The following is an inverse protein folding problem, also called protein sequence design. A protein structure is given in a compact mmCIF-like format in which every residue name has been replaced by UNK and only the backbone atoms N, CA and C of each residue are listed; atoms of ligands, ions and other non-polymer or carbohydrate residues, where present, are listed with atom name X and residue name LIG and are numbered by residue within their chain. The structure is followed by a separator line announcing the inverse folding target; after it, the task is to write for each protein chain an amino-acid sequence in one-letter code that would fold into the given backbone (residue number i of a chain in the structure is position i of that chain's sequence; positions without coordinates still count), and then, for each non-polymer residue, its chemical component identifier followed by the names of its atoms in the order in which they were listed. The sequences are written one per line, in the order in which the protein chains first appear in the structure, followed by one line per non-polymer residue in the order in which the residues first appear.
data_IF_285773129267
#
_entry.id   IF_285773129267
#
_cell.length_a   1.000
_cell.length_b   1.000
_cell.length_c   1.000
_cell.angle_alpha   90.00
_cell.angle_beta   90.00
_cell.angle_gamma   90.00
#
_symmetry.space_group_name_H-M   'P 1'
#
loop_
_entity.id
_entity.type
_entity.pdbx_description
1 polymer ?
#
# COMPACT_ATOMS: atom_id res chain seq x y z
N UNK A 1 30.59 8.01 -8.06
CA UNK A 1 29.65 8.06 -6.78
C UNK A 1 30.90 8.86 -6.01
N UNK A 2 31.86 9.42 -6.23
CA UNK A 2 32.86 10.28 -5.37
C UNK A 2 32.97 11.73 -5.76
N UNK A 3 32.10 12.65 -4.84
CA UNK A 3 32.53 13.85 -4.64
C UNK A 3 31.06 14.83 -4.96
N UNK A 4 30.06 14.32 -5.38
CA UNK A 4 28.71 15.39 -4.99
C UNK A 4 29.20 16.30 -3.64
N UNK A 5 29.49 16.95 -3.17
CA UNK A 5 29.55 17.96 -2.16
C UNK A 5 28.43 18.55 -1.76
N UNK A 6 27.47 18.03 -0.81
CA UNK A 6 25.64 18.90 -0.51
C UNK A 6 26.25 19.88 0.54
N UNK A 7 25.80 20.86 0.37
CA UNK A 7 25.59 21.91 1.20
C UNK A 7 25.02 22.07 2.57
N UNK A 8 26.03 21.63 3.70
CA UNK A 8 25.13 21.58 5.07
C UNK A 8 24.44 22.77 5.44
N UNK A 9 23.26 22.68 4.88
CA UNK A 9 22.25 23.41 5.51
C UNK A 9 21.98 22.94 7.31
N UNK A 10 22.64 23.17 8.34
CA UNK A 10 22.27 22.91 9.37
C UNK A 10 22.68 23.84 10.81
N UNK A 11 21.96 24.76 10.77
CA UNK A 11 22.74 26.28 11.40
C UNK A 11 21.86 26.10 12.77
N UNK A 12 20.48 25.65 13.05
CA UNK A 12 20.00 25.45 14.09
C UNK A 12 19.54 23.66 14.37
N UNK A 13 20.10 23.32 15.81
CA UNK A 13 19.55 22.30 16.02
C UNK A 13 18.02 21.96 16.58
N UNK A 14 17.61 21.06 15.95
CA UNK A 14 16.07 20.95 15.89
C UNK A 14 15.81 20.93 17.35
N UNK A 15 14.98 21.87 18.54
CA UNK A 15 14.43 21.58 19.40
C UNK A 15 14.01 20.14 19.57
N UNK A 16 14.18 19.86 20.90
CA UNK A 16 13.71 18.02 21.03
C UNK A 16 11.96 18.27 20.73
N UNK A 17 12.04 17.62 19.49
CA UNK A 17 10.52 17.62 19.13
C UNK A 17 9.65 16.15 19.57
N UNK A 18 11.10 15.27 19.67
CA UNK A 18 10.60 14.58 19.63
C UNK A 18 9.84 13.42 21.46
N UNK A 19 10.10 13.95 22.39
CA UNK A 19 9.60 13.59 23.24
C UNK A 19 8.33 14.41 23.76
N UNK A 20 7.88 15.51 23.31
CA UNK A 20 6.65 15.93 23.41
C UNK A 20 5.52 15.06 22.61
N UNK A 21 6.38 14.91 21.35
CA UNK A 21 4.92 14.31 19.95
C UNK A 21 4.94 12.91 20.58
N UNK A 22 5.27 12.19 21.15
CA UNK A 22 5.48 10.43 22.00
C UNK A 22 4.55 10.89 23.04
N UNK A 23 4.68 11.99 23.96
CA UNK A 23 3.96 11.54 24.97
C UNK A 23 1.98 11.97 24.28
N UNK A 24 1.44 13.34 23.68
CA UNK A 24 1.23 13.64 23.17
C UNK A 24 -0.02 12.37 22.45
N UNK A 25 1.30 12.04 21.55
CA UNK A 25 0.54 10.65 20.66
C UNK A 25 0.26 9.61 21.39
N UNK A 26 0.61 9.06 22.67
CA UNK A 26 0.14 8.35 23.72
C UNK A 26 -0.96 8.53 24.53
N UNK A 27 -1.02 10.06 24.69
CA UNK A 27 -2.41 10.44 24.90
C UNK A 27 -3.59 10.21 24.01
N UNK A 28 -3.52 10.61 22.57
CA UNK A 28 -3.72 10.70 21.68
C UNK A 28 -4.45 8.93 21.60
N UNK A 29 -3.89 8.18 21.69
CA UNK A 29 -3.80 6.89 21.62
C UNK A 29 -4.26 6.19 23.00
N UNK A 30 -4.30 6.34 24.45
CA UNK A 30 -5.03 6.55 25.80
C UNK A 30 -6.13 6.73 25.36
N UNK A 31 -6.74 8.11 24.84
CA UNK A 31 -7.90 8.31 24.88
C UNK A 31 -8.77 7.82 23.37
N UNK A 32 -8.37 7.86 22.62
CA UNK A 32 -8.87 7.01 21.79
C UNK A 32 -9.31 5.36 22.48
N UNK A 33 -8.39 4.89 23.04
CA UNK A 33 -8.46 3.78 24.10
C UNK A 33 -10.02 3.54 25.32
N UNK A 34 -9.63 4.68 25.82
CA UNK A 34 -10.44 4.89 26.80
C UNK A 34 -11.86 5.34 26.08
N UNK A 35 -12.38 6.13 24.97
CA UNK A 35 -13.20 6.67 24.24
C UNK A 35 -13.90 5.61 23.80
N UNK A 36 -14.01 3.90 23.49
CA UNK A 36 -14.24 2.89 22.44
C UNK A 36 -15.82 3.14 22.98
N UNK A 37 -16.09 4.00 21.88
CA UNK A 37 -17.90 3.72 22.17
C UNK A 37 -18.43 2.35 21.27
N UNK A 38 -19.69 2.51 21.61
CA UNK A 38 -20.23 1.02 20.76
C UNK A 38 -20.47 0.54 19.60
N UNK A 39 -20.18 2.07 18.38
CA UNK A 39 -19.92 1.73 17.19
C UNK A 39 -18.22 1.26 17.10
N UNK A 40 -17.20 2.31 17.81
CA UNK A 40 -15.90 1.97 17.17
C UNK A 40 -15.47 0.51 17.74
N UNK A 41 -16.53 -0.29 18.95
CA UNK A 41 -16.33 -1.93 18.76
C UNK A 41 -16.67 -2.50 17.76
N UNK A 42 -17.74 -2.32 17.21
CA UNK A 42 -18.07 -2.95 15.70
C UNK A 42 -17.20 -2.75 14.59
N UNK A 43 -16.48 -1.85 14.78
CA UNK A 43 -15.38 -1.69 13.52
C UNK A 43 -14.40 -2.34 14.00
N UNK A 44 -14.06 -2.54 15.39
CA UNK A 44 -12.76 -3.10 16.07
C UNK A 44 -13.22 -4.94 15.73
N UNK A 45 -14.30 -5.13 16.06
CA UNK A 45 -15.13 -6.42 15.72
C UNK A 45 -14.99 -6.85 14.12
N UNK A 46 -15.18 -5.99 13.57
CA UNK A 46 -14.88 -6.46 11.98
C UNK A 46 -13.57 -6.81 11.28
N UNK A 47 -12.59 -5.68 11.62
CA UNK A 47 -11.03 -5.98 11.88
C UNK A 47 -10.74 -7.15 12.33
N UNK A 48 -11.10 -7.30 13.37
CA UNK A 48 -10.34 -8.80 14.13
C UNK A 48 -10.98 -9.93 13.44
N UNK A 49 -12.32 -9.77 13.14
CA UNK A 49 -13.06 -10.82 12.32
C UNK A 49 -12.15 -11.18 10.87
N UNK A 50 -11.81 -10.05 10.03
CA UNK A 50 -11.41 -10.31 8.89
C UNK A 50 -9.81 -10.69 8.88
N UNK A 51 -8.82 -10.14 10.11
CA UNK A 51 -7.60 -10.82 10.23
C UNK A 51 -7.92 -11.95 10.84
N UNK A 52 -8.75 -12.51 11.81
CA UNK A 52 -9.14 -14.36 12.10
C UNK A 52 -9.05 -15.11 10.74
N UNK A 53 -9.76 -14.56 10.21
CA UNK A 53 -9.75 -15.64 8.93
C UNK A 53 -8.84 -15.72 8.18
N UNK A 54 -8.38 -14.43 7.80
CA UNK A 54 -7.04 -14.28 6.93
C UNK A 54 -6.10 -15.54 7.39
N UNK A 55 -5.69 -14.54 8.63
CA UNK A 55 -4.65 -15.97 9.58
C UNK A 55 -5.22 -17.32 9.42
N UNK A 56 -6.25 -17.99 9.29
CA UNK A 56 -6.65 -19.42 9.31
C UNK A 56 -6.41 -19.70 7.80
N UNK A 57 -6.83 -19.12 7.06
CA UNK A 57 -6.60 -19.63 5.66
C UNK A 57 -5.33 -19.50 5.08
N UNK A 58 -4.28 -18.55 5.79
CA UNK A 58 -2.53 -18.67 5.19
C UNK A 58 -2.33 -19.48 6.47
N UNK A 59 -2.77 -19.86 7.08
CA UNK A 59 -2.01 -21.18 8.48
C UNK A 59 -2.72 -22.27 7.62
N UNK A 60 -3.96 -22.19 7.08
CA UNK A 60 -4.26 -23.73 6.46
C UNK A 60 -3.81 -24.04 4.97
N UNK A 61 -3.52 -22.70 4.56
CA UNK A 61 -2.68 -23.02 3.26
C UNK A 61 -1.38 -23.57 3.06
N UNK A 62 -0.19 -23.02 4.17
CA UNK A 62 0.84 -23.53 4.61
C UNK A 62 0.94 -24.40 5.17
N UNK A 63 -0.04 -25.44 6.19
CA UNK A 63 0.06 -26.53 6.57
C UNK A 63 -0.07 -27.56 5.15
N UNK A 64 -1.34 -27.18 4.51
CA UNK A 64 -0.98 -28.25 2.81
C UNK A 64 0.37 -28.04 1.82
N UNK A 65 0.54 -27.25 2.13
CA UNK A 65 1.90 -27.25 1.51
C UNK A 65 3.26 -27.73 2.37
N UNK A 66 2.88 -27.77 3.68
CA UNK A 66 4.10 -28.39 4.31
C UNK A 66 4.24 -29.95 3.95
N UNK A 67 3.01 -30.48 3.67
CA UNK A 67 2.76 -31.77 3.77
C UNK A 67 2.96 -32.27 2.13
N UNK A 68 3.58 -31.75 1.70
CA UNK A 68 3.94 -31.71 0.19
C UNK A 68 3.10 -31.82 -1.04
N UNK A 69 1.71 -31.13 -0.86
CA UNK A 69 1.03 -30.92 -1.54
C UNK A 69 1.15 -29.58 -2.42
N UNK A 70 1.51 -29.87 -3.40
CA UNK A 70 2.00 -28.93 -4.49
C UNK A 70 0.63 -27.78 -4.36
N UNK A 71 0.72 -26.40 -5.12
CA UNK A 71 -0.48 -25.39 -4.89
C UNK A 71 -2.18 -25.90 -4.58
N UNK A 72 -2.33 -25.50 -3.44
CA UNK A 72 -3.91 -26.48 -3.14
C UNK A 72 -5.27 -26.86 -3.86
N UNK A 73 -4.69 -25.62 -5.34
CA UNK A 73 -5.70 -25.44 -6.78
C UNK A 73 -5.09 -26.39 -7.62
N UNK A 74 -5.74 -26.82 -8.44
CA UNK A 74 -4.92 -27.10 -9.45
C UNK A 74 -5.21 -26.37 -10.40
N UNK A 75 -4.35 -25.94 -11.67
CA UNK A 75 -3.80 -24.52 -12.93
C UNK A 75 -5.70 -24.19 -12.89
N UNK A 76 -6.34 -23.26 -12.39
CA UNK A 76 -7.31 -22.35 -12.37
C UNK A 76 -7.32 -21.78 -13.67
N UNK A 77 -8.64 -21.52 -14.28
CA UNK A 77 -8.89 -20.34 -15.50
C UNK A 77 -8.36 -19.09 -15.02
N UNK A 78 -8.14 -18.31 -15.51
CA UNK A 78 -7.96 -16.52 -15.09
C UNK A 78 -9.07 -16.21 -14.86
N UNK A 79 -10.05 -16.23 -15.87
CA UNK A 79 -11.89 -16.45 -15.42
C UNK A 79 -12.11 -16.63 -13.96
N UNK A 80 -11.77 -17.29 -13.90
CA UNK A 80 -12.11 -18.41 -12.10
C UNK A 80 -11.25 -17.22 -11.17
N UNK A 81 -10.17 -17.19 -11.52
CA UNK A 81 -9.12 -16.50 -10.52
C UNK A 81 -9.74 -14.59 -10.61
N UNK A 82 -10.04 -14.53 -11.64
CA UNK A 82 -10.63 -12.92 -11.37
C UNK A 82 -11.69 -12.91 -10.66
N UNK A 83 -12.92 -14.16 -10.74
CA UNK A 83 -13.71 -14.18 -10.03
C UNK A 83 -14.00 -14.14 -8.56
N UNK A 84 -13.16 -14.81 -8.33
CA UNK A 84 -13.21 -15.28 -6.62
C UNK A 84 -11.98 -13.92 -6.36
N UNK A 85 -11.19 -13.08 -7.09
CA UNK A 85 -11.28 -11.61 -6.62
C UNK A 85 -12.12 -10.51 -6.71
N UNK A 86 -12.94 -10.67 -7.36
CA UNK A 86 -14.07 -9.38 -7.77
C UNK A 86 -14.88 -9.77 -6.49
N UNK A 87 -15.44 -11.25 -6.22
CA UNK A 87 -16.25 -11.39 -5.20
C UNK A 87 -15.77 -11.51 -3.61
N UNK A 88 -14.54 -11.31 -3.62
CA UNK A 88 -14.36 -11.07 -2.58
C UNK A 88 -14.08 -9.05 -2.47
N UNK A 89 -13.85 -8.50 -3.31
CA UNK A 89 -13.18 -7.29 -3.20
C UNK A 89 -14.32 -6.04 -2.85
N UNK A 90 -15.65 -6.68 -3.84
CA UNK A 90 -16.83 -6.02 -3.79
C UNK A 90 -17.42 -5.61 -2.25
N UNK A 91 -17.70 -7.15 -1.65
CA UNK A 91 -18.34 -7.58 -0.59
C UNK A 91 -17.28 -6.64 0.31
N UNK A 92 -16.30 -6.51 0.67
CA UNK A 92 -15.36 -5.74 1.75
C UNK A 92 -15.20 -4.11 1.29
N UNK A 93 -14.82 -3.71 0.37
CA UNK A 93 -15.56 -2.49 -0.18
C UNK A 93 -16.72 -2.62 0.41
N UNK A 94 -18.51 -2.83 -0.18
CA UNK A 94 -19.40 -2.15 -0.14
C UNK A 94 -19.55 -2.57 1.24
N UNK A 95 -19.52 -3.72 1.76
CA UNK A 95 -19.88 -4.18 2.98
C UNK A 95 -19.23 -3.13 4.54
N UNK A 96 -18.09 -2.63 3.71
CA UNK A 96 -17.55 -1.18 4.91
C UNK A 96 -18.00 -0.12 4.84
N UNK A 97 -18.04 0.26 3.48
CA UNK A 97 -18.74 1.71 3.11
C UNK A 97 -20.31 1.74 3.84
N UNK A 98 -20.71 0.66 4.08
CA UNK A 98 -22.32 0.07 4.64
C UNK A 98 -22.23 0.34 6.34
N UNK A 99 -20.92 -0.51 6.76
CA UNK A 99 -20.86 -0.27 8.03
C UNK A 99 -20.84 1.23 8.83
N UNK A 100 -20.04 1.88 7.93
CA UNK A 100 -19.51 3.52 8.25
C UNK A 100 -20.82 4.22 7.89
N UNK A 101 -21.60 3.81 7.18
CA UNK A 101 -23.32 4.36 7.02
C UNK A 101 -24.04 4.22 8.14
N UNK A 102 -23.57 3.39 8.62
CA UNK A 102 -24.96 2.40 10.15
C UNK A 102 -24.16 2.92 10.75
N UNK A 103 -22.48 2.65 11.40
CA UNK A 103 -22.09 2.92 12.34
C UNK A 103 -20.93 3.85 12.05
N UNK A 104 -21.07 5.27 12.40
CA UNK A 104 -20.64 6.23 12.41
C UNK A 104 -18.68 5.84 12.82
N UNK A 105 -17.48 5.61 12.21
CA UNK A 105 -16.32 5.42 12.71
C UNK A 105 -15.46 7.03 12.58
N UNK A 106 -14.85 6.63 13.43
CA UNK A 106 -13.91 8.02 13.64
C UNK A 106 -12.49 7.76 12.34
N UNK A 107 -11.96 8.45 11.64
CA UNK A 107 -11.18 8.31 10.55
C UNK A 107 -9.63 7.35 10.74
N UNK A 108 -9.54 7.55 11.81
CA UNK A 108 -8.43 6.11 12.26
C UNK A 108 -9.04 5.09 12.06
N UNK A 109 -10.19 4.24 12.39
CA UNK A 109 -10.69 3.37 12.31
C UNK A 109 -10.77 2.77 10.38
N UNK A 110 -11.39 3.84 9.85
CA UNK A 110 -11.65 3.48 8.36
C UNK A 110 -9.94 2.66 8.18
N UNK A 111 -8.94 3.69 8.04
CA UNK A 111 -7.56 3.63 7.98
C UNK A 111 -7.26 1.77 8.29
N UNK A 112 -7.64 1.45 9.68
CA UNK A 112 -7.69 0.00 10.02
C UNK A 112 -8.61 -1.00 9.35
N UNK A 113 -9.20 -0.90 9.26
CA UNK A 113 -10.63 -1.54 8.32
C UNK A 113 -10.10 -1.48 7.11
N UNK A 114 -9.44 -0.49 6.10
CA UNK A 114 -9.14 -0.18 4.91
C UNK A 114 -7.96 -1.67 4.60
N UNK A 115 -6.70 -1.35 5.97
CA UNK A 115 -5.75 -2.46 5.64
C UNK A 115 -6.37 -3.77 5.90
N UNK A 116 -7.29 -4.06 6.97
CA UNK A 116 -7.54 -5.55 6.79
C UNK A 116 -8.07 -5.83 5.97
N UNK A 117 -8.48 -5.01 4.51
CA UNK A 117 -9.32 -5.89 4.10
C UNK A 117 -7.76 -6.48 2.84
N UNK A 118 -6.73 -5.34 2.53
CA UNK A 118 -5.83 -5.70 1.71
C UNK A 118 -5.23 -7.06 2.37
N UNK A 119 -5.05 -7.29 3.76
CA UNK A 119 -4.66 -8.39 3.99
C UNK A 119 -5.43 -9.52 3.80
N UNK A 120 -6.88 -9.31 3.87
CA UNK A 120 -7.67 -10.67 3.39
C UNK A 120 -7.12 -10.94 1.53
N UNK A 121 -7.40 -10.16 0.83
CA UNK A 121 -6.78 -9.86 -0.74
C UNK A 121 -5.83 -10.81 -0.99
N UNK A 122 -4.62 -10.28 -0.17
CA UNK A 122 -3.38 -10.41 -0.57
C UNK A 122 -3.52 -12.00 0.22
N UNK A 123 -4.47 -12.71 1.28
CA UNK A 123 -4.03 -14.08 1.80
C UNK A 123 -5.29 -15.16 0.81
N UNK A 124 -5.85 -14.18 -0.04
CA UNK A 124 -6.63 -14.55 -1.53
C UNK A 124 -5.63 -14.83 -2.07
N UNK A 125 -4.95 -13.39 -2.90
CA UNK A 125 -3.73 -13.99 -3.84
C UNK A 125 -2.66 -15.28 -3.37
N UNK A 126 -2.74 -15.46 -2.25
CA UNK A 126 -1.35 -16.31 -1.48
C UNK A 126 -1.94 -17.99 -2.04
N UNK A 127 -3.60 -17.82 -1.75
CA UNK A 127 -3.98 -19.15 -1.98
C UNK A 127 -3.12 -19.27 -3.74
N UNK A 128 -3.59 -18.60 -4.60
CA UNK A 128 -3.60 -19.03 -6.08
C UNK A 128 -1.62 -19.00 -6.44
N UNK A 129 -1.09 -18.21 -5.40
CA UNK A 129 0.56 -18.03 -5.74
C UNK A 129 1.26 -19.36 -5.84
N UNK A 130 2.59 -19.18 -6.28
CA UNK A 130 3.61 -20.25 -6.05
C UNK A 130 4.21 -20.28 -4.82
N UNK A 131 3.99 -19.22 -4.03
CA UNK A 131 4.83 -18.81 -2.64
C UNK A 131 4.99 -20.49 -1.18
N UNK A 132 5.97 -20.46 -1.21
CA UNK A 132 5.93 -21.85 -0.72
C UNK A 132 5.36 -21.96 1.12
N UNK A 133 5.87 -20.45 1.44
CA UNK A 133 5.24 -20.30 2.69
C UNK A 133 5.55 -19.11 3.37
N UNK A 134 4.21 -18.13 3.71
CA UNK A 134 4.00 -16.90 4.36
C UNK A 134 4.53 -16.91 6.04
N UNK A 135 4.37 -16.41 6.80
CA UNK A 135 4.30 -16.31 8.14
C UNK A 135 2.89 -15.80 8.47
N UNK A 136 2.15 -15.84 8.51
CA UNK A 136 0.60 -15.57 9.33
C UNK A 136 0.60 -14.28 9.63
N UNK A 137 1.80 -14.60 11.07
CA UNK A 137 1.50 -13.82 12.29
C UNK A 137 2.66 -12.77 11.92
N UNK A 138 3.96 -12.71 11.33
CA UNK A 138 4.84 -11.71 10.30
C UNK A 138 3.86 -11.20 9.44
N UNK A 139 3.42 -11.55 8.73
CA UNK A 139 2.60 -10.72 7.28
C UNK A 139 1.43 -9.39 8.26
N UNK A 140 0.54 -10.37 9.21
CA UNK A 140 -0.26 -9.84 10.12
C UNK A 140 -0.10 -8.31 10.93
N UNK A 141 1.13 -8.94 11.49
CA UNK A 141 2.36 -7.48 12.29
C UNK A 141 2.83 -6.57 11.46
N UNK A 142 3.34 -7.13 10.06
CA UNK A 142 3.86 -6.31 8.95
C UNK A 142 2.83 -5.40 8.14
N UNK A 143 1.26 -5.77 8.12
CA UNK A 143 0.20 -5.04 7.41
C UNK A 143 -0.33 -3.80 8.92
N UNK A 144 0.01 -4.23 9.78
CA UNK A 144 -0.65 -3.61 10.77
C UNK A 144 0.68 -2.64 11.29
N UNK A 145 1.90 -2.72 10.97
CA UNK A 145 2.98 -2.01 11.49
C UNK A 145 3.39 -0.71 10.23
N UNK A 146 2.39 -1.43 8.79
CA UNK A 146 2.68 -0.38 7.76
C UNK A 146 1.51 0.40 7.50
N UNK A 147 0.07 0.32 8.02
CA UNK A 147 -0.73 0.90 8.73
C UNK A 147 -0.36 1.97 9.60
N UNK A 148 0.21 1.38 11.10
CA UNK A 148 0.18 2.46 12.06
C UNK A 148 1.46 3.14 11.56
N UNK A 149 2.54 2.85 10.96
CA UNK A 149 3.07 4.21 10.40
C UNK A 149 2.82 5.04 9.33
N UNK A 150 2.26 4.71 8.06
CA UNK A 150 1.46 5.77 7.07
C UNK A 150 1.05 6.42 7.73
N UNK A 151 -0.20 5.80 8.77
CA UNK A 151 -1.07 7.19 9.62
C UNK A 151 -0.52 7.87 10.58
N UNK A 152 0.65 7.38 11.33
CA UNK A 152 1.39 8.58 12.70
C UNK A 152 2.05 9.42 10.82
N UNK A 153 3.06 8.68 10.00
CA UNK A 153 3.09 9.87 9.06
C UNK A 153 2.11 11.00 8.43
N UNK A 154 1.12 10.53 7.85
CA UNK A 154 0.16 11.12 7.24
C UNK A 154 -0.27 12.47 8.72
N UNK A 155 -0.86 11.71 9.54
CA UNK A 155 -1.23 12.75 10.78
C UNK A 155 -0.26 13.67 11.31
N UNK A 156 1.35 13.32 11.06
CA UNK A 156 2.69 14.35 11.33
C UNK A 156 2.28 15.58 10.83
N UNK A 157 2.22 15.01 9.21
CA UNK A 157 2.25 16.13 7.78
C UNK A 157 0.79 16.60 7.61
N UNK A 158 -0.02 16.24 7.94
CA UNK A 158 -1.67 17.02 7.83
C UNK A 158 -1.53 18.15 9.08
N UNK A 159 -1.33 17.69 10.26
CA UNK A 159 -0.93 18.76 11.67
C UNK A 159 0.10 19.82 11.51
N UNK A 160 1.54 19.85 11.27
CA UNK A 160 2.31 20.39 11.38
C UNK A 160 3.10 20.97 10.00
N UNK A 161 2.80 20.30 8.63
CA UNK A 161 3.33 20.74 7.40
C UNK A 161 2.70 21.49 7.26
N UNK A 162 1.18 21.17 7.16
CA UNK A 162 -0.15 21.43 6.14
C UNK A 162 -1.08 23.12 6.79
N UNK A 163 -0.65 22.15 7.97
CA UNK A 163 -1.67 23.57 9.32
C UNK A 163 -3.14 23.08 8.79
N UNK A 164 -3.83 21.92 8.24
CA UNK A 164 -5.09 21.69 8.62
C UNK A 164 -5.60 20.86 9.19
N UNK A 165 -6.73 20.71 9.79
CA UNK A 165 -7.70 19.74 10.28
C UNK A 165 -8.06 18.82 9.21
N UNK A 166 -7.57 17.80 8.95
CA UNK A 166 -7.58 16.47 7.98
C UNK A 166 -9.01 15.71 8.25
N UNK A 167 -10.42 16.80 8.01
CA UNK A 167 -11.43 15.69 8.33
C UNK A 167 -11.45 14.90 7.01
N UNK A 168 -11.21 13.89 6.96
CA UNK A 168 -11.66 12.82 6.12
C UNK A 168 -13.81 13.04 5.81
N UNK A 169 -13.62 13.28 4.55
CA UNK A 169 -15.39 13.18 4.29
C UNK A 169 -15.59 11.97 4.14
N UNK A 170 -16.73 11.67 5.02
CA UNK A 170 -17.04 10.41 5.09
C UNK A 170 -18.38 10.40 3.94
N UNK A 171 -18.46 9.61 2.94
CA UNK A 171 -19.73 9.22 2.35
C UNK A 171 -20.78 9.12 2.46
N UNK A 172 -21.83 9.38 3.15
CA UNK A 172 -23.19 8.70 3.66
C UNK A 172 -24.13 8.58 3.05
N UNK A 173 -23.99 8.87 1.60
CA UNK A 173 -24.66 8.98 0.28
C UNK A 173 -24.65 8.06 -0.56
N UNK A 174 -25.35 6.95 -1.23
CA UNK A 174 -24.45 5.55 -2.31
C UNK A 174 -25.84 5.50 -3.06
N UNK A 175 -26.13 6.87 -3.12
CA UNK A 175 -27.13 6.91 -4.99
C UNK A 175 -25.72 6.08 -5.77
N UNK A 176 -26.61 5.62 -7.08
CA UNK A 176 -25.52 5.48 -7.88
C UNK A 176 -24.88 6.56 -8.90
N UNK A 177 -25.57 7.63 -8.73
CA UNK A 177 -24.41 8.91 -9.19
C UNK A 177 -23.65 9.29 -8.25
N UNK A 178 -24.09 9.64 -7.13
CA UNK A 178 -22.66 9.47 -5.69
C UNK A 178 -21.93 8.33 -6.13
N UNK A 179 -21.78 7.58 -6.11
CA UNK A 179 -21.12 6.32 -6.13
C UNK A 179 -20.20 6.73 -7.55
N UNK A 180 -20.77 6.67 -8.81
CA UNK A 180 -20.18 6.94 -10.14
C UNK A 180 -19.11 8.26 -9.78
N UNK A 181 -19.72 9.44 -9.63
CA UNK A 181 -19.00 10.40 -9.27
C UNK A 181 -17.87 10.41 -8.16
N UNK A 182 -18.13 9.50 -6.93
CA UNK A 182 -16.80 9.37 -6.52
C UNK A 182 -15.78 8.56 -6.70
N UNK A 183 -16.36 8.08 -7.65
CA UNK A 183 -15.12 6.68 -8.31
C UNK A 183 -14.53 7.55 -9.25
N UNK A 184 -14.99 8.84 -10.40
CA UNK A 184 -14.33 9.41 -10.71
C UNK A 184 -13.52 10.08 -10.08
N UNK A 185 -13.82 10.84 -8.88
CA UNK A 185 -12.90 11.52 -8.20
C UNK A 185 -11.85 10.61 -7.64
N UNK A 186 -11.98 9.71 -6.76
CA UNK A 186 -11.16 8.30 -6.31
C UNK A 186 -10.20 8.25 -7.79
N UNK A 187 -10.82 7.43 -8.94
CA UNK A 187 -9.45 7.68 -9.64
C UNK A 187 -8.66 8.85 -10.21
N UNK A 188 -9.42 9.81 -10.28
CA UNK A 188 -8.08 10.74 -10.40
C UNK A 188 -7.55 11.16 -9.51
N UNK A 189 -7.63 10.70 -8.09
CA UNK A 189 -6.83 11.31 -7.10
C UNK A 189 -5.62 10.23 -6.90
N UNK A 190 -6.13 8.88 -7.04
CA UNK A 190 -5.25 7.68 -7.01
C UNK A 190 -3.97 8.17 -8.13
N UNK A 191 -4.17 8.54 -9.55
CA UNK A 191 -3.83 8.40 -10.39
C UNK A 191 -2.53 9.71 -10.41
N UNK A 192 -3.04 10.88 -9.97
CA UNK A 192 -2.20 11.78 -8.85
C UNK A 192 -0.92 11.72 -8.21
N UNK A 193 -1.95 11.04 -6.63
CA UNK A 193 -1.54 10.17 -5.81
C UNK A 193 0.09 9.25 -6.09
N UNK A 194 -0.53 8.59 -6.90
CA UNK A 194 0.49 7.74 -7.25
C UNK A 194 1.53 7.85 -8.58
N UNK A 195 1.62 9.18 -9.43
CA UNK A 195 2.76 9.96 -9.71
C UNK A 195 3.45 10.73 -8.46
N UNK A 196 3.39 11.36 -7.55
CA UNK A 196 3.98 11.71 -6.88
C UNK A 196 4.53 10.72 -5.47
N UNK A 197 3.81 10.08 -5.44
CA UNK A 197 4.33 8.31 -4.48
C UNK A 197 5.24 8.53 -5.44
N UNK A 198 5.54 7.85 -6.72
CA UNK A 198 6.62 7.02 -7.24
C UNK A 198 7.61 8.15 -7.38
N UNK A 199 7.80 9.49 -7.97
CA UNK A 199 8.43 10.78 -7.47
C UNK A 199 9.16 10.41 -6.04
N UNK A 200 8.52 10.09 -5.24
CA UNK A 200 9.27 9.92 -4.20
C UNK A 200 9.74 8.30 -3.59
N UNK A 201 9.49 7.27 -4.17
CA UNK A 201 9.36 6.20 -3.99
C UNK A 201 10.98 5.51 -4.65
N UNK A 202 11.05 6.40 -5.95
CA UNK A 202 12.10 5.62 -7.12
C UNK A 202 13.60 6.10 -6.02
N UNK A 203 13.53 7.37 -5.71
CA UNK A 203 15.08 7.81 -4.61
C UNK A 203 15.40 7.20 -4.07
N UNK A 204 14.18 6.68 -2.51
CA UNK A 204 14.58 6.17 -1.78
C UNK A 204 14.39 4.81 -1.71
N UNK A 205 13.85 3.71 -2.57
CA UNK A 205 14.02 2.80 -3.29
C UNK A 205 15.17 2.46 -3.45
N UNK A 206 16.48 3.40 -4.60
CA UNK A 206 17.60 3.29 -4.96
C UNK A 206 18.21 3.31 -3.95
N UNK A 207 17.74 3.90 -2.98
CA UNK A 207 18.88 4.22 -1.55
C UNK A 207 18.71 2.72 -0.62
N UNK A 208 17.52 2.39 -0.52
CA UNK A 208 17.38 0.92 -0.17
C UNK A 208 18.28 -0.59 -0.70
N UNK A 209 17.99 -0.14 -2.21
CA UNK A 209 18.85 -1.11 -2.83
C UNK A 209 20.35 -0.86 -2.65
N UNK A 210 21.38 0.22 -1.76
CA UNK A 210 22.53 0.52 -1.66
C UNK A 210 23.27 -0.65 -1.00
N UNK A 211 24.38 -1.06 -1.16
CA UNK A 211 24.36 -2.32 -0.91
C UNK A 211 24.90 -2.43 0.55
N UNK A 212 24.93 -1.57 1.48
CA UNK A 212 25.24 -1.52 2.53
C UNK A 212 23.87 -1.68 3.49
N UNK A 213 23.01 -1.49 2.72
CA UNK A 213 21.64 -0.96 3.34
C UNK A 213 21.00 -2.49 2.94
N UNK A 214 20.91 -2.84 1.62
CA UNK A 214 19.78 -3.86 1.10
C UNK A 214 20.25 -4.96 2.06
N UNK A 215 21.65 -5.67 2.09
CA UNK A 215 21.67 -6.33 2.80
C UNK A 215 20.81 -6.76 3.97
N UNK A 216 20.85 -5.80 4.66
CA UNK A 216 19.90 -5.37 6.15
C UNK A 216 18.53 -5.09 6.33
N UNK A 217 18.10 -5.01 5.08
CA UNK A 217 16.76 -4.05 5.43
C UNK A 217 15.80 -4.81 4.03
N UNK A 218 16.42 -4.40 2.68
CA UNK A 218 15.50 -4.60 2.16
C UNK A 218 15.14 -6.01 1.01
N UNK A 219 16.70 -6.81 1.37
CA UNK A 219 17.07 -8.06 0.72
C UNK A 219 15.90 -9.40 0.90
N UNK A 220 15.29 -8.88 2.01
CA UNK A 220 14.33 -10.17 2.90
C UNK A 220 13.07 -9.81 1.99
N UNK A 221 12.79 -8.86 1.80
CA UNK A 221 11.91 -8.56 0.77
C UNK A 221 11.86 -9.16 -0.34
N UNK A 222 13.08 -9.00 -1.35
CA UNK A 222 13.79 -9.93 -2.41
C UNK A 222 13.97 -11.44 -2.42
N UNK A 223 13.81 -12.20 -0.99
CA UNK A 223 13.97 -12.98 -1.31
C UNK A 223 13.54 -14.20 -1.74
N UNK A 224 12.11 -13.91 -2.25
CA UNK A 224 11.02 -14.37 -2.78
C UNK A 224 10.68 -14.18 -4.30
N UNK A 225 11.64 -13.55 -5.17
CA UNK A 225 11.65 -12.53 -5.67
C UNK A 225 11.21 -13.60 -7.55
N UNK A 226 10.73 -15.05 -7.34
CA UNK A 226 10.29 -15.82 -8.48
C UNK A 226 9.01 -16.30 -8.11
N UNK A 227 8.73 -16.33 -6.41
CA UNK A 227 6.95 -17.05 -6.17
C UNK A 227 6.91 -15.34 -5.20
N UNK A 228 6.01 -14.67 -6.16
CA UNK A 228 5.22 -13.62 -5.30
C UNK A 228 3.65 -13.91 -4.68
N UNK A 229 3.44 -13.57 -3.45
CA UNK A 229 2.40 -12.92 -3.56
C UNK A 229 1.75 -11.50 -2.54
N UNK A 230 0.38 -11.04 -2.56
CA UNK A 230 0.25 -10.06 -2.44
C UNK A 230 0.62 -9.82 -1.04
N UNK A 231 0.84 -10.99 -0.14
CA UNK A 231 1.60 -10.72 1.85
C UNK A 231 2.71 -10.62 1.40
N UNK A 232 3.56 -10.62 0.59
CA UNK A 232 5.52 -10.49 0.20
C UNK A 232 5.73 -9.37 0.62
N UNK A 233 4.45 -7.74 0.05
CA UNK A 233 4.74 -6.57 0.51
C UNK A 233 5.21 -6.67 1.85
N UNK A 234 4.41 -7.50 2.74
CA UNK A 234 4.30 -6.86 4.50
C UNK A 234 5.22 -8.27 4.92
N UNK A 235 6.17 -9.05 4.11
CA UNK A 235 7.28 -9.82 4.80
C UNK A 235 8.79 -9.13 5.00
N UNK A 236 9.21 -7.87 4.65
CA UNK A 236 10.14 -7.15 4.68
C UNK A 236 10.58 -6.89 5.97
N UNK A 237 11.57 -6.40 6.26
CA UNK A 237 11.97 -5.90 7.50
C UNK A 237 11.27 -4.90 7.94
N UNK A 238 11.06 -5.02 9.38
CA UNK A 238 10.36 -3.49 9.97
C UNK A 238 10.55 -2.31 9.37
N UNK A 239 11.89 -1.84 9.01
CA UNK A 239 12.22 -0.49 8.94
C UNK A 239 11.75 -0.21 7.46
N UNK A 240 12.13 -1.10 6.96
CA UNK A 240 11.23 -1.04 4.86
C UNK A 240 9.93 -0.80 5.60
N UNK A 241 8.77 -2.19 5.95
CA UNK A 241 7.86 -1.64 6.05
C UNK A 241 7.60 -0.24 6.38
N UNK A 242 8.14 0.04 7.19
CA UNK A 242 8.09 1.93 7.82
C UNK A 242 8.25 2.45 6.66
N UNK A 243 10.03 2.61 5.74
CA UNK A 243 10.01 3.55 5.21
C UNK A 243 9.17 3.37 4.24
N UNK A 244 8.39 2.16 3.65
CA UNK A 244 8.21 2.36 1.99
C UNK A 244 6.26 2.88 2.54
N UNK A 245 6.19 2.46 3.58
CA UNK A 245 4.65 3.56 4.05
C UNK A 245 4.77 4.84 3.75
N UNK A 246 6.08 5.44 4.88
CA UNK A 246 5.88 6.67 4.77
C UNK A 246 6.51 7.17 3.37
N UNK A 247 6.89 6.84 2.51
CA UNK A 247 7.25 7.46 0.91
C UNK A 247 5.68 7.69 0.25
N UNK A 248 5.11 6.35 0.51
CA UNK A 248 3.76 6.12 -0.04
C UNK A 248 3.17 7.71 0.09
N UNK A 249 2.74 7.55 1.78
CA UNK A 249 2.08 8.75 2.58
C UNK A 249 2.56 10.29 2.00
N UNK A 250 3.71 9.95 1.76
CA UNK A 250 4.80 11.81 1.67
C UNK A 250 3.85 12.00 0.19
N UNK A 251 3.97 11.23 -0.54
CA UNK A 251 3.33 10.90 -2.06
C UNK A 251 1.97 11.60 -1.97
N UNK A 252 1.05 10.93 -1.17
CA UNK A 252 -0.37 11.29 -1.38
C UNK A 252 -0.77 12.37 -0.57
N UNK A 253 0.39 12.75 0.85
CA UNK A 253 -0.02 14.23 1.06
C UNK A 253 0.21 15.06 -0.12
N UNK A 254 1.22 15.20 -0.33
CA UNK A 254 1.46 16.22 -0.84
C UNK A 254 0.85 16.26 -2.41
N UNK A 255 0.14 15.38 -2.80
CA UNK A 255 -1.04 15.31 -3.95
C UNK A 255 -2.06 16.27 -2.99
N UNK A 256 -2.71 16.05 -1.97
CA UNK A 256 -3.74 16.47 -1.34
C UNK A 256 -3.28 17.98 -1.20
N UNK A 257 -1.97 18.43 -0.65
CA UNK A 257 -1.75 19.95 -0.56
C UNK A 257 -1.59 20.21 -1.58
N UNK A 258 -1.20 20.07 -2.92
CA UNK A 258 -1.26 21.21 -4.17
C UNK A 258 -2.79 20.91 -4.45
N UNK A 259 -3.27 20.27 -4.16
CA UNK A 259 -4.64 20.13 -4.93
C UNK A 259 -5.68 20.96 -3.57
N UNK A 260 -5.58 21.28 -2.87
CA UNK A 260 -5.98 22.20 -1.67
C UNK A 260 -5.48 23.45 -1.92
N UNK A 261 -4.10 23.91 -2.01
CA UNK A 261 -3.64 25.10 -2.74
C UNK A 261 -4.13 25.53 -4.46
N UNK A 262 -4.96 24.57 -5.11
CA UNK A 262 -5.14 25.01 -6.08
C UNK A 262 -6.72 25.33 -6.46
N UNK A 263 -7.73 24.95 -5.68
CA UNK A 263 -8.23 25.09 -4.71
C UNK A 263 -9.21 23.88 -5.40
N UNK A 264 -8.56 22.71 -5.51
CA UNK A 264 -8.92 21.73 -5.98
C UNK A 264 -9.41 20.49 -5.26
N UNK A 265 -9.25 20.66 -3.83
CA UNK A 265 -10.06 19.81 -2.84
C UNK A 265 -10.96 18.92 -2.90
N UNK A 266 -12.30 20.03 -3.00
CA UNK A 266 -13.18 19.56 -3.23
C UNK A 266 -13.60 18.73 -4.62
N UNK A 267 -12.67 18.28 -5.88
CA UNK A 267 -13.06 18.08 -7.05
C UNK A 267 -12.01 16.85 -7.08
N UNK A 268 -10.74 16.25 -5.97
CA UNK A 268 -10.55 15.01 -5.65
C UNK A 268 -10.56 14.12 -4.50
N UNK A 269 -11.82 15.16 -3.23
CA UNK A 269 -11.62 14.98 -2.28
C UNK A 269 -10.87 13.65 -1.67
N UNK A 270 -9.55 13.95 -1.77
CA UNK A 270 -8.58 12.50 -1.26
C UNK A 270 -8.24 12.17 0.01
N UNK A 271 -9.76 12.37 0.86
CA UNK A 271 -9.41 11.63 2.27
C UNK A 271 -10.75 11.16 2.40
N UNK A 272 -11.65 10.39 1.52
CA UNK A 272 -12.96 9.87 1.51
C UNK A 272 -12.58 8.40 1.65
N UNK A 273 -13.53 7.82 2.36
CA UNK A 273 -13.71 6.70 3.00
C UNK A 273 -13.40 5.56 1.90
N UNK A 274 -14.30 6.07 0.98
CA UNK A 274 -14.30 5.50 -0.62
C UNK A 274 -12.85 5.01 -1.54
N UNK A 275 -12.42 6.50 -1.35
CA UNK A 275 -10.76 6.43 -1.91
C UNK A 275 -9.67 5.50 -0.94
N UNK A 276 -10.28 5.31 0.47
CA UNK A 276 -9.06 4.35 1.39
C UNK A 276 -9.43 3.01 0.82
N UNK A 277 -10.81 2.64 1.01
CA UNK A 277 -11.12 1.41 0.50
C UNK A 277 -10.71 0.59 -1.11
N UNK A 278 -10.88 1.71 -2.07
CA UNK A 278 -10.67 1.72 -2.93
C UNK A 278 -8.35 1.19 -3.11
N UNK A 279 -8.18 2.42 -2.67
CA UNK A 279 -6.23 2.09 -2.85
C UNK A 279 -5.89 1.39 -2.29
N UNK A 280 -6.32 0.61 -0.62
CA UNK A 280 -5.65 -0.21 -0.05
C UNK A 280 -5.66 -1.70 -0.73
N UNK A 281 -6.92 -2.15 -1.22
CA UNK A 281 -7.14 -3.10 -2.37
C UNK A 281 -6.26 -3.16 -3.58
N UNK A 282 -5.41 -2.10 -4.00
CA UNK A 282 -4.50 -2.26 -4.84
C UNK A 282 -3.46 -2.25 -4.69
N UNK A 283 -2.94 -1.97 -3.35
CA UNK A 283 -1.65 -2.04 -2.50
C UNK A 283 -1.05 -3.29 -2.43
N UNK A 284 -1.77 -4.67 -2.07
CA UNK A 284 -1.26 -5.66 -2.41
C UNK A 284 -1.03 -6.35 -3.23
N UNK A 285 -1.71 -6.14 -4.48
CA UNK A 285 -1.43 -5.89 -5.91
C UNK A 285 -0.52 -5.63 -6.75
N UNK A 286 -0.08 -4.63 -5.72
CA UNK A 286 1.80 -4.60 -6.47
C UNK A 286 2.75 -5.77 -6.26
N UNK A 287 2.59 -6.87 -5.46
CA UNK A 287 3.28 -8.04 -5.47
C UNK A 287 2.48 -9.02 -5.34
N UNK A 288 1.53 -9.01 -6.49
CA UNK A 288 0.70 -10.30 -6.97
C UNK A 288 1.15 -11.54 -7.62
N UNK A 289 0.80 -12.23 -7.22
CA UNK A 289 1.29 -13.43 -7.92
C UNK A 289 1.29 -13.34 -9.33
N UNK A 290 0.37 -12.80 -10.01
CA UNK A 290 0.18 -12.83 -11.59
C UNK A 290 -0.34 -11.46 -11.67
N UNK A 291 0.60 -11.05 -12.64
CA UNK A 291 1.04 -9.00 -12.66
C UNK A 291 -0.68 -8.71 -13.53
N UNK A 292 -1.65 -9.73 -13.87
CA UNK A 292 -2.80 -8.93 -14.67
C UNK A 292 -3.84 -8.84 -13.28
N UNK A 293 -3.66 -9.04 -12.12
CA UNK A 293 -4.42 -8.65 -10.49
C UNK A 293 -4.35 -7.46 -10.56
N UNK A 294 -3.26 -6.38 -10.89
CA UNK A 294 -3.38 -5.08 -10.93
C UNK A 294 -3.92 -4.53 -11.89
N UNK A 295 -4.45 -5.54 -12.78
CA UNK A 295 -5.66 -4.67 -13.88
C UNK A 295 -7.12 -4.62 -13.50
N UNK A 296 -7.56 -5.33 -12.73
CA UNK A 296 -8.77 -5.74 -12.07
C UNK A 296 -9.83 -4.12 -11.59
N UNK A 297 -8.59 -3.27 -11.04
CA UNK A 297 -8.62 -2.19 -10.34
C UNK A 297 -9.28 -0.87 -12.01
N UNK A 298 -7.93 -0.99 -12.17
CA UNK A 298 -7.38 0.11 -13.39
C UNK A 298 -6.89 -0.59 -14.64
N UNK A 299 -7.67 -0.76 -15.79
CA UNK A 299 -6.55 -1.54 -16.80
C UNK A 299 -5.54 -0.05 -17.02
N UNK A 300 -4.54 -0.84 -17.16
CA UNK A 300 -3.47 0.54 -17.34
C UNK A 300 -2.41 -0.18 -18.28
N UNK A 301 -1.89 0.75 -18.97
CA UNK A 301 -0.86 0.56 -19.71
C UNK A 301 0.30 -0.45 -18.92
N UNK A 302 1.35 -1.45 -19.55
CA UNK A 302 2.46 -1.69 -18.77
C UNK A 302 3.32 -0.38 -18.27
N UNK A 303 3.70 0.66 -19.09
CA UNK A 303 4.16 1.45 -18.41
C UNK A 303 3.66 2.60 -17.05
N UNK A 304 2.18 2.92 -17.08
CA UNK A 304 1.54 2.87 -15.97
C UNK A 304 1.15 2.00 -14.48
N UNK A 305 1.10 0.73 -15.18
CA UNK A 305 0.95 -0.66 -14.16
C UNK A 305 1.91 -0.66 -13.28
N UNK A 306 1.57 -0.15 -11.85
CA UNK A 306 2.29 -0.62 -10.55
C UNK A 306 3.17 -1.75 -10.77
N UNK A 307 1.96 -2.52 -10.90
CA UNK A 307 2.50 -3.90 -10.55
C UNK A 307 3.39 -4.49 -11.43
N UNK A 308 2.84 -4.58 -12.67
CA UNK A 308 3.45 -4.96 -14.09
C UNK A 308 4.56 -4.17 -14.23
N UNK A 309 4.84 -3.12 -13.83
CA UNK A 309 5.93 -2.63 -14.20
C UNK A 309 7.21 -2.74 -13.24
N UNK A 310 6.42 -3.05 -11.63
CA UNK A 310 7.68 -3.21 -10.69
C UNK A 310 7.84 -4.87 -10.43
N UNK A 311 7.11 -5.57 -11.01
CA UNK A 311 7.63 -6.77 -11.04
C UNK A 311 8.50 -7.52 -12.04
N UNK A 312 9.16 -6.83 -12.64
CA UNK A 312 10.26 -6.68 -13.50
C UNK A 312 11.74 -6.52 -12.62
N UNK A 313 11.90 -5.37 -11.27
CA UNK A 313 12.04 -5.11 -10.33
C UNK A 313 12.75 -6.21 -9.57
N UNK A 314 11.40 -7.04 -8.98
CA UNK A 314 11.97 -8.42 -8.47
C UNK A 314 12.73 -9.30 -8.62
N UNK A 315 12.23 -9.19 -10.26
CA UNK A 315 12.94 -10.34 -11.28
C UNK A 315 14.40 -9.79 -11.86
N UNK A 316 14.59 -8.90 -11.09
CA UNK A 316 16.29 -8.37 -11.53
C UNK A 316 16.09 -7.14 -10.74
N UNK A 317 16.84 -7.08 -9.89
CA UNK A 317 16.66 -6.18 -8.77
C UNK A 317 17.22 -4.57 -8.90
N UNK A 318 18.33 -4.65 -10.29
CA UNK A 318 19.14 -4.11 -10.51
C UNK A 318 18.09 -2.97 -11.78
N UNK A 319 16.93 -3.36 -12.03
CA UNK A 319 15.91 -2.12 -13.43
C UNK A 319 15.02 -1.87 -12.32
N UNK A 320 14.37 -1.05 -12.85
CA UNK A 320 13.04 -0.54 -12.81
C UNK A 320 12.60 0.18 -11.11
N UNK A 321 13.68 0.96 -10.91
CA UNK A 321 13.32 1.34 -8.95
C UNK A 321 11.93 2.10 -8.65
N UNK A 322 11.50 2.34 -9.50
CA UNK A 322 10.34 2.89 -9.95
C UNK A 322 9.37 2.06 -9.17
N UNK A 323 7.82 2.41 -9.42
CA UNK A 323 6.99 2.18 -9.49
C UNK A 323 6.16 2.11 -10.88
N UNK A 324 6.60 3.01 -11.60
CA UNK A 324 5.98 3.33 -13.03
C UNK A 324 7.24 4.17 -13.76
N UNK A 325 6.73 3.66 -14.75
CA UNK A 325 8.10 4.32 -16.44
C UNK A 325 8.14 5.36 -16.28
N UNK A 326 7.16 6.58 -15.88
CA UNK A 326 7.43 7.69 -16.30
C UNK A 326 8.57 8.72 -14.54
N UNK A 327 8.43 7.96 -13.54
CA UNK A 327 8.90 8.37 -12.50
C UNK A 327 10.72 7.92 -12.68
N UNK A 328 11.20 6.47 -13.13
CA UNK A 328 12.22 6.08 -13.65
C UNK A 328 12.67 6.92 -15.01
N UNK A 329 12.25 7.36 -15.70
CA UNK A 329 12.98 7.89 -17.01
C UNK A 329 13.22 9.52 -16.18
N UNK A 330 12.21 10.29 -15.59
CA UNK A 330 13.21 11.30 -14.49
C UNK A 330 14.38 11.14 -13.67
N UNK A 331 14.16 10.22 -12.49
CA UNK A 331 15.47 9.83 -12.14
C UNK A 331 16.49 9.10 -13.04
N UNK A 332 16.54 8.12 -13.94
CA UNK A 332 17.50 7.70 -14.37
C UNK A 332 18.30 8.79 -15.11
N UNK A 333 17.76 10.06 -15.94
CA UNK A 333 18.31 10.98 -16.86
C UNK A 333 18.62 12.32 -15.52
N UNK A 334 18.39 12.27 -14.40
CA UNK A 334 18.67 13.26 -13.30
C UNK A 334 20.02 12.43 -12.90
N UNK A 335 20.31 11.17 -12.96
CA UNK A 335 21.00 10.41 -11.89
C UNK A 335 22.09 9.62 -13.15
N UNK A 336 21.85 9.90 -14.29
CA UNK A 336 22.91 9.21 -15.63
C UNK A 336 22.57 7.69 -15.89
N UNK A 337 21.69 6.76 -14.75
CA UNK A 337 21.22 5.74 -14.39
C UNK A 337 20.48 5.28 -16.00
N UNK A 338 20.59 3.63 -15.90
CA UNK A 338 19.96 2.89 -17.14
C UNK A 338 19.16 1.56 -16.16
N UNK A 339 18.40 1.75 -15.56
CA UNK A 339 17.87 1.06 -14.85
C UNK A 339 16.62 0.45 -15.45
N UNK A 340 16.06 1.15 -16.76
CA UNK A 340 14.60 1.17 -17.04
C UNK A 340 14.60 -0.66 -18.27
N UNK A 341 13.51 -1.07 -17.62
CA UNK A 341 13.27 -1.91 -18.96
C UNK A 341 11.82 -2.93 -18.87
N UNK A 342 10.92 -2.84 -20.17
CA UNK A 342 9.45 -2.98 -20.21
C UNK A 342 9.46 -4.34 -19.70
N UNK A 343 8.30 -4.98 -18.82
CA UNK A 343 7.28 -6.25 -18.82
C UNK A 343 7.62 -7.00 -20.14
N UNK A 344 7.14 -6.04 -21.21
CA UNK A 344 6.68 -7.59 -22.55
C UNK A 344 8.68 -7.67 -23.06
N UNK A 345 9.49 -6.51 -22.72
CA UNK A 345 10.72 -7.05 -23.17
C UNK A 345 11.12 -8.08 -22.28
N UNK A 346 11.41 -7.73 -21.06
CA UNK A 346 11.78 -8.22 -19.68
C UNK A 346 11.27 -9.89 -20.26
N UNK A 347 9.51 -10.18 -20.57
CA UNK A 347 9.68 -11.27 -20.61
C UNK A 347 9.96 -11.99 -21.77
N UNK A 348 10.59 -11.39 -22.73
CA UNK A 348 11.11 -12.15 -24.31
C UNK A 348 12.54 -12.44 -23.58
N UNK A 349 13.13 -11.61 -23.23
CA UNK A 349 14.62 -11.93 -22.68
C UNK A 349 14.75 -13.23 -22.07
N UNK A 350 13.58 -13.70 -21.29
CA UNK A 350 13.42 -15.04 -20.35
C UNK A 350 12.97 -16.57 -21.09
N UNK A 351 12.25 -15.97 -22.23
CA UNK A 351 12.05 -17.07 -22.63
C UNK A 351 12.56 -17.37 -23.90
N UNK A 352 13.43 -16.83 -24.18
CA UNK A 352 14.39 -17.67 -25.26
C UNK A 352 15.98 -17.53 -24.99
#
# INVERSE_FOLDING_TARGET
WNQVKIPLLLSNPPSPLFPSTMERFTESVASMVEGIGSNEKIHLGYVAAIYAVSIIIVSHVNTRRSLGSPSPLPPLSWNYVRACHYSLMIPLIVGSLLLDQFWPSNVYLVAFKAMANSYAIGSLDYIFSQTRKASALACAGGSLLWLSSSFMVQMYLLRNVFGGDASMVRQTSYTPWAFALEWLRTGHYLSLAGIFTDLVFSPMHRLTHHPLIYKRLHKGHHATTTQLSGLELWRGHALDDIIMAATIIVGFSATMVICTRLGLGYAFNPLSNTAWYIYQVYLPYSHASDSRLAALIAPMPEALNFAAYHHVHHQDPSKNYGLTLPSDLLWDTLLGARTIVMPSEFAKRKGG
#
